data_IF_097658775236
#
_entry.id   IF_097658775236
#
_cell.length_a   1.000
_cell.length_b   1.000
_cell.length_c   1.000
_cell.angle_alpha   90.00
_cell.angle_beta   90.00
_cell.angle_gamma   90.00
#
_symmetry.space_group_name_H-M   'P 1'
#
loop_
_entity.id
_entity.type
_entity.pdbx_description
1 polymer ?
#
# COMPACT_ATOMS: atom_id res chain seq x y z
N UNK A 1 4.60 0.47 -2.70
CA UNK A 1 4.41 1.70 -3.00
C UNK A 1 4.30 2.86 -1.19
N UNK A 2 5.69 2.44 -1.24
CA UNK A 2 5.88 3.23 0.22
C UNK A 2 6.42 4.46 0.19
N UNK A 3 7.38 4.86 -0.96
CA UNK A 3 7.97 6.07 -0.81
C UNK A 3 9.13 6.37 -0.07
N UNK A 4 9.33 7.03 0.83
CA UNK A 4 9.94 7.52 2.19
C UNK A 4 9.62 6.92 3.20
N UNK A 5 8.76 5.91 3.03
CA UNK A 5 7.88 5.35 4.30
C UNK A 5 7.05 6.40 5.70
N UNK A 6 6.20 7.40 4.73
CA UNK A 6 5.03 7.88 5.25
C UNK A 6 4.20 6.69 6.25
N UNK A 7 3.90 6.21 5.52
CA UNK A 7 3.36 4.41 6.52
C UNK A 7 3.64 3.94 7.09
N UNK A 8 4.78 3.26 6.67
CA UNK A 8 5.84 2.58 6.85
C UNK A 8 6.21 2.64 8.13
N UNK A 9 6.81 3.51 8.91
CA UNK A 9 6.94 4.07 10.40
C UNK A 9 5.75 4.09 11.02
N UNK A 10 4.78 4.66 11.03
CA UNK A 10 3.29 5.12 11.71
C UNK A 10 3.09 3.30 12.08
N UNK A 11 2.94 2.42 10.75
CA UNK A 11 3.44 0.99 11.25
C UNK A 11 3.57 0.28 11.72
N UNK A 12 5.41 0.34 11.85
CA UNK A 12 6.40 -0.13 12.04
C UNK A 12 6.25 0.14 13.87
N UNK A 13 5.81 1.16 14.52
CA UNK A 13 5.61 1.44 15.86
C UNK A 13 4.58 -0.01 16.40
N UNK A 14 3.63 -0.91 15.52
CA UNK A 14 2.72 -1.74 15.96
C UNK A 14 3.19 -3.03 15.71
N UNK A 15 3.96 -3.17 14.69
CA UNK A 15 4.05 -4.47 13.78
C UNK A 15 5.43 -4.43 12.95
N UNK A 16 5.87 -5.48 12.89
CA UNK A 16 7.31 -5.34 11.35
C UNK A 16 6.66 -5.25 10.16
N UNK A 17 7.39 -4.59 9.40
CA UNK A 17 6.45 -3.81 8.09
C UNK A 17 7.65 -4.54 7.08
N UNK A 18 7.39 -4.93 6.34
CA UNK A 18 7.80 -5.01 4.71
C UNK A 18 7.53 -3.93 3.90
N UNK A 19 8.25 -3.09 3.08
CA UNK A 19 7.99 -1.86 2.18
C UNK A 19 8.76 -2.07 1.20
N UNK A 20 8.25 -1.66 -0.17
CA UNK A 20 8.37 -1.48 -1.76
C UNK A 20 8.19 -0.68 -2.38
N UNK A 21 8.86 0.01 -2.87
CA UNK A 21 9.19 1.28 -3.71
C UNK A 21 9.90 1.13 -5.18
N UNK A 22 9.68 1.95 -6.29
CA UNK A 22 10.80 1.65 -6.99
C UNK A 22 11.36 3.05 -6.98
N UNK A 23 11.20 3.71 -6.43
CA UNK A 23 12.32 4.89 -6.56
C UNK A 23 13.81 4.35 -5.27
N UNK A 24 14.69 4.24 -5.38
CA UNK A 24 15.47 3.47 -4.86
C UNK A 24 16.30 4.48 -4.44
N UNK A 25 16.56 6.30 -4.23
CA UNK A 25 16.98 6.77 -3.56
C UNK A 25 15.94 7.20 -2.32
N UNK A 26 14.30 6.98 -2.28
CA UNK A 26 13.50 6.82 -1.62
C UNK A 26 13.75 5.87 -0.48
N UNK A 27 14.12 4.54 -1.08
CA UNK A 27 14.41 3.14 -0.23
C UNK A 27 15.66 3.14 0.25
N UNK A 28 16.36 3.80 0.03
CA UNK A 28 17.73 4.36 0.66
C UNK A 28 17.63 5.34 2.08
N UNK A 29 17.06 6.74 1.85
CA UNK A 29 16.59 7.27 2.84
C UNK A 29 15.50 6.36 3.99
N UNK A 30 14.81 5.81 3.01
CA UNK A 30 13.91 5.39 4.45
C UNK A 30 14.70 4.31 5.25
N UNK A 31 15.63 3.41 4.80
CA UNK A 31 16.27 2.03 5.38
C UNK A 31 17.31 3.01 6.36
N UNK A 32 17.94 4.20 5.89
CA UNK A 32 18.70 5.70 6.70
C UNK A 32 18.02 5.73 8.26
N UNK A 33 16.87 5.93 7.90
CA UNK A 33 15.75 6.66 8.79
C UNK A 33 15.44 5.64 9.75
N UNK A 34 15.44 4.21 8.99
CA UNK A 34 14.78 3.28 10.04
C UNK A 34 16.12 2.45 10.84
N UNK A 35 17.36 2.47 10.40
CA UNK A 35 18.32 2.45 11.10
C UNK A 35 18.67 3.32 12.54
N UNK A 36 18.01 4.10 12.53
CA UNK A 36 18.49 6.02 13.61
C UNK A 36 17.09 5.88 14.26
N UNK A 37 15.72 4.99 14.23
CA UNK A 37 14.60 5.53 14.78
C UNK A 37 14.59 4.29 15.98
N UNK A 38 14.91 5.00 17.02
CA UNK A 38 14.44 3.87 18.36
C UNK A 38 12.85 3.66 18.63
N UNK A 39 12.97 2.24 19.11
CA UNK A 39 11.50 1.71 19.21
C UNK A 39 10.53 1.37 18.62
N UNK A 40 10.92 0.94 16.96
CA UNK A 40 10.49 0.44 15.99
C UNK A 40 9.85 -1.06 15.72
N UNK A 41 9.84 -1.65 15.39
CA UNK A 41 9.83 -3.21 14.98
C UNK A 41 10.33 -2.95 13.44
N UNK A 42 10.98 -4.51 13.43
CA UNK A 42 11.60 -4.38 12.39
C UNK A 42 10.76 -3.51 11.06
N UNK A 43 11.92 -3.09 10.07
CA UNK A 43 11.38 -2.74 8.62
C UNK A 43 12.48 -2.79 8.10
N UNK A 44 11.74 -3.59 6.82
CA UNK A 44 12.72 -4.29 5.84
C UNK A 44 12.02 -3.64 4.86
N UNK A 45 12.99 -3.25 3.63
CA UNK A 45 12.48 -2.50 2.46
C UNK A 45 13.73 -2.51 1.21
N UNK A 46 13.00 -2.86 0.10
CA UNK A 46 13.39 -3.26 -1.01
C UNK A 46 12.97 -2.20 -2.23
N UNK A 47 13.87 -1.96 -2.78
CA UNK A 47 13.90 -1.43 -4.61
C UNK A 47 13.23 -2.06 -5.29
N UNK A 48 11.87 -2.30 -5.76
CA UNK A 48 11.05 -2.55 -6.47
C UNK A 48 9.84 -2.24 -7.47
N UNK A 49 10.02 -2.09 -8.87
CA UNK A 49 8.71 -1.63 -9.38
C UNK A 49 7.30 -2.65 -9.37
N UNK A 50 6.77 -2.42 -8.53
CA UNK A 50 5.69 -3.34 -8.31
C UNK A 50 4.83 -3.45 -9.43
N UNK A 51 4.74 -2.43 -10.52
CA UNK A 51 3.97 -2.05 -11.63
C UNK A 51 4.58 -3.26 -12.92
N UNK A 52 5.73 -3.24 -13.02
CA UNK A 52 6.47 -4.87 -13.35
C UNK A 52 6.65 -5.61 -12.25
N UNK A 53 6.82 -5.78 -11.54
CA UNK A 53 7.24 -6.89 -10.56
C UNK A 53 6.43 -7.03 -9.46
N UNK A 54 5.37 -7.05 -9.29
CA UNK A 54 4.42 -7.20 -8.16
C UNK A 54 4.80 -7.91 -7.06
N UNK A 55 4.94 -7.86 -5.77
CA UNK A 55 4.55 -8.86 -4.76
C UNK A 55 3.55 -9.87 -5.05
N UNK A 56 4.05 -10.79 -4.93
CA UNK A 56 3.67 -12.43 -5.75
C UNK A 56 2.83 -12.89 -4.56
N UNK A 57 1.35 -13.69 -4.78
CA UNK A 57 0.67 -13.82 -3.85
C UNK A 57 1.51 -14.82 -2.62
N UNK A 58 2.39 -15.59 -3.09
CA UNK A 58 3.16 -16.34 -1.94
C UNK A 58 4.19 -15.62 -1.34
N UNK A 59 4.37 -14.86 -1.76
CA UNK A 59 5.21 -13.43 -1.24
C UNK A 59 4.12 -12.89 0.12
N UNK A 60 2.95 -12.70 -0.20
CA UNK A 60 2.18 -11.82 0.46
C UNK A 60 1.49 -13.19 1.76
N UNK A 61 1.49 -13.92 1.44
CA UNK A 61 1.10 -15.42 2.33
C UNK A 61 1.10 -15.02 3.62
N UNK A 62 2.35 -13.98 3.94
CA UNK A 62 2.92 -14.38 5.65
C UNK A 62 2.48 -13.19 6.43
N UNK A 63 1.66 -12.16 4.81
CA UNK A 63 1.51 -10.77 5.44
C UNK A 63 0.06 -10.68 6.34
N UNK A 64 -0.12 -10.19 7.30
CA UNK A 64 -1.54 -10.09 7.77
C UNK A 64 -2.20 -8.75 6.63
N UNK A 65 -1.89 -7.71 6.75
CA UNK A 65 -2.69 -6.14 6.15
C UNK A 65 -1.69 -6.03 5.22
N UNK A 66 -2.17 -5.62 4.25
CA UNK A 66 -1.64 -4.40 3.20
C UNK A 66 -1.77 -3.28 3.11
N UNK A 67 -0.88 -2.04 2.95
CA UNK A 67 -1.02 -1.01 3.06
C UNK A 67 -0.46 -0.85 1.66
N UNK A 68 -1.27 -0.07 0.23
CA UNK A 68 -0.96 1.03 -0.30
C UNK A 68 -1.17 1.96 -0.84
N UNK A 69 -0.24 2.80 -1.29
CA UNK A 69 -0.27 3.73 -1.99
C UNK A 69 -0.24 4.76 -3.63
N UNK A 70 -0.61 4.13 -4.25
CA UNK A 70 0.27 3.90 -6.01
C UNK A 70 -0.19 5.53 -6.54
N UNK A 71 0.89 5.69 -7.29
CA UNK A 71 0.80 6.94 -8.69
C UNK A 71 -0.60 6.73 -9.06
N UNK A 72 -1.09 7.85 -9.83
CA UNK A 72 -2.58 7.93 -10.66
C UNK A 72 -2.87 7.05 -11.10
N UNK A 73 -2.04 6.09 -11.72
CA UNK A 73 -2.35 4.76 -12.64
C UNK A 73 -2.51 3.77 -11.44
N UNK A 74 -2.64 4.08 -10.47
CA UNK A 74 -3.48 2.53 -9.31
C UNK A 74 -2.39 0.95 -9.16
N UNK A 75 -2.71 0.96 -8.78
CA UNK A 75 -1.93 -0.63 -8.39
C UNK A 75 -2.60 -1.81 -8.93
N UNK A 76 -2.91 -1.49 -10.62
CA UNK A 76 -3.62 -2.65 -11.01
C UNK A 76 -2.83 -4.46 -10.97
N UNK A 77 -1.75 -4.86 -11.35
CA UNK A 77 -0.70 -5.11 -11.20
C UNK A 77 -0.68 -6.36 -9.72
N UNK A 78 -0.44 -5.32 -8.70
CA UNK A 78 -0.36 -5.54 -7.69
C UNK A 78 -1.50 -6.09 -6.78
N UNK A 79 -2.44 -5.21 -7.14
CA UNK A 79 -4.11 -5.98 -6.37
C UNK A 79 -4.95 -7.15 -7.20
N UNK A 80 -3.94 -7.77 -8.23
CA UNK A 80 -4.62 -9.08 -8.67
C UNK A 80 -3.82 -10.39 -8.03
N UNK A 81 -1.73 -9.79 -7.60
CA UNK A 81 -1.93 -10.86 -6.98
C UNK A 81 -2.27 -10.79 -5.38
N UNK A 82 -2.72 -9.48 -4.65
CA UNK A 82 -3.41 -9.31 -3.07
C UNK A 82 -4.64 -9.94 -3.47
N UNK A 83 -5.34 -10.09 -4.40
CA UNK A 83 -6.60 -10.82 -4.44
C UNK A 83 -6.24 -12.39 -4.64
N UNK A 84 -5.70 -12.93 -5.03
CA UNK A 84 -5.57 -14.12 -5.07
C UNK A 84 -4.65 -15.28 -3.70
N UNK A 85 -4.09 -14.10 -3.44
CA UNK A 85 -3.02 -14.54 -1.76
C UNK A 85 -4.19 -14.76 -0.16
N UNK A 86 -3.11 -14.63 0.62
CA UNK A 86 -4.42 -14.88 2.33
C UNK A 86 -3.75 -13.67 2.83
N UNK A 87 -3.95 -12.85 2.28
CA UNK A 87 -4.16 -11.45 2.99
C UNK A 87 -5.63 -10.95 3.65
N UNK A 88 -5.84 -11.01 4.71
CA UNK A 88 -7.23 -10.40 5.53
C UNK A 88 -7.38 -9.26 5.39
N UNK A 89 -6.69 -8.48 5.33
CA UNK A 89 -7.00 -7.19 5.02
C UNK A 89 -6.13 -5.85 3.94
N UNK A 90 -6.79 -4.97 3.44
CA UNK A 90 -6.20 -4.20 2.70
C UNK A 90 -6.75 -2.69 3.10
N UNK A 91 -5.53 -1.83 3.15
CA UNK A 91 -5.99 -0.56 2.87
C UNK A 91 -5.49 0.16 1.87
N UNK A 92 -5.83 0.80 0.61
CA UNK A 92 -5.91 1.15 -0.43
C UNK A 92 -6.01 2.42 -0.08
N UNK A 93 -4.93 3.14 -0.49
CA UNK A 93 -5.23 5.23 -0.44
C UNK A 93 -4.91 5.38 -2.19
N UNK A 94 -5.65 6.55 -2.56
CA UNK A 94 -5.60 6.59 -3.90
C UNK A 94 -5.78 7.94 -4.20
N UNK A 95 -5.22 9.11 -5.04
CA UNK A 95 -5.63 10.22 -5.65
C UNK A 95 -6.35 9.75 -6.80
N UNK A 96 -7.02 8.87 -7.33
CA UNK A 96 -7.36 9.12 -8.63
C UNK A 96 -9.01 8.12 -8.16
N UNK A 97 -10.27 8.49 -8.01
CA UNK A 97 -11.29 7.50 -7.96
C UNK A 97 -11.26 6.49 -8.97
N UNK A 98 -11.07 6.73 -10.34
CA UNK A 98 -11.42 6.16 -11.38
C UNK A 98 -10.33 4.63 -11.41
N UNK A 99 -9.18 4.83 -11.25
CA UNK A 99 -8.24 3.90 -10.74
C UNK A 99 -8.85 3.30 -9.46
N UNK A 100 -8.53 3.55 -8.41
CA UNK A 100 -9.15 3.19 -7.35
C UNK A 100 -10.74 2.35 -7.25
N UNK A 101 -11.38 2.90 -8.08
CA UNK A 101 -12.94 2.16 -8.65
C UNK A 101 -12.77 0.52 -9.12
N UNK A 102 -11.35 0.73 -10.20
CA UNK A 102 -11.01 -0.44 -10.92
C UNK A 102 -10.36 -1.30 -9.70
N UNK A 103 -9.82 -0.87 -9.18
CA UNK A 103 -8.44 -1.74 -8.22
C UNK A 103 -9.61 -2.41 -6.91
N UNK A 104 -10.21 -1.79 -6.49
CA UNK A 104 -11.42 -1.72 -5.78
C UNK A 104 -12.30 -3.54 -6.16
N UNK A 105 -12.59 -3.22 -7.28
CA UNK A 105 -13.67 -4.09 -8.09
C UNK A 105 -12.76 -5.42 -8.29
N UNK A 106 -11.68 -5.51 -8.54
CA UNK A 106 -10.81 -6.77 -8.41
C UNK A 106 -10.76 -7.50 -6.70
N UNK A 107 -10.51 -6.66 -5.79
CA UNK A 107 -10.84 -7.41 -4.62
C UNK A 107 -11.58 -7.47 -4.12
N UNK A 108 -12.93 -6.87 -4.92
CA UNK A 108 -14.21 -7.05 -4.41
C UNK A 108 -14.82 -8.60 -5.03
N UNK A 109 -14.05 -8.88 -6.07
CA UNK A 109 -14.70 -10.35 -7.10
C UNK A 109 -13.88 -11.05 -6.23
N UNK A 110 -12.53 -11.05 -6.12
CA UNK A 110 -11.70 -11.79 -5.22
C UNK A 110 -12.55 -12.18 -3.83
N UNK A 111 -13.49 -11.64 -3.08
CA UNK A 111 -14.01 -11.95 -2.10
C UNK A 111 -13.80 -11.37 -0.98
N UNK A 112 -13.41 -10.08 -1.30
CA UNK A 112 -13.10 -8.70 0.11
C UNK A 112 -14.34 -8.07 0.18
N UNK A 113 -14.71 -7.50 1.41
CA UNK A 113 -16.11 -6.57 1.15
C UNK A 113 -15.28 -5.82 1.60
N UNK A 114 -15.49 -4.36 0.95
CA UNK A 114 -14.92 -3.09 1.44
C UNK A 114 -16.44 -2.37 1.99
N UNK A 115 -15.23 -2.17 3.49
CA UNK A 115 -15.85 -1.70 5.01
C UNK A 115 -16.27 -0.76 4.64
N UNK A 116 -15.11 0.81 4.08
CA UNK A 116 -15.21 2.14 4.60
C UNK A 116 -14.45 2.05 3.17
N UNK A 117 -15.26 3.91 2.54
CA UNK A 117 -14.16 4.32 1.89
C UNK A 117 -13.81 5.81 2.86
N UNK A 118 -13.21 6.23 2.67
CA UNK A 118 -13.02 7.97 2.95
C UNK A 118 -12.23 8.50 2.32
N UNK A 119 -13.20 9.88 1.80
CA UNK A 119 -12.65 10.81 1.12
C UNK A 119 -11.80 11.99 2.11
N UNK A 120 -10.74 12.44 1.21
CA UNK A 120 -9.90 13.49 2.07
C UNK A 120 -9.45 14.65 1.15
N UNK A 121 -10.42 15.55 1.14
CA UNK A 121 -10.30 16.86 0.78
C UNK A 121 -9.14 17.79 0.79
N UNK A 122 -8.09 17.95 0.57
CA UNK A 122 -6.78 18.23 0.77
C UNK A 122 -6.08 19.47 -0.05
N UNK A 123 -6.35 19.08 -1.23
CA UNK A 123 -6.39 19.80 -2.22
C UNK A 123 -7.11 21.15 -2.52
N UNK A 124 -6.72 22.28 -1.39
CA UNK A 124 -7.26 23.36 -2.03
C UNK A 124 -7.71 24.17 -3.43
N UNK A 125 -8.46 24.19 -3.66
CA UNK A 125 -9.07 25.11 -4.94
C UNK A 125 -8.97 23.89 -6.09
N UNK A 126 -8.93 22.60 -6.04
CA UNK A 126 -8.58 21.71 -7.18
C UNK A 126 -9.80 20.55 -7.31
N UNK A 127 -9.73 20.08 -7.93
CA UNK A 127 -10.79 18.91 -8.44
C UNK A 127 -10.52 17.51 -7.54
N UNK A 128 -9.38 17.45 -7.33
CA UNK A 128 -8.36 16.26 -6.73
C UNK A 128 -9.12 15.77 -5.17
N UNK A 129 -9.04 14.76 -4.73
CA UNK A 129 -9.47 14.10 -3.63
C UNK A 129 -8.65 12.90 -3.94
N UNK A 130 -8.24 12.82 -2.29
CA UNK A 130 -7.65 11.11 -1.68
C UNK A 130 -8.67 10.46 -1.43
N UNK A 131 -8.73 9.20 -1.89
CA UNK A 131 -9.84 8.37 -1.04
C UNK A 131 -8.83 7.41 -0.10
N UNK A 132 -9.48 7.01 0.97
CA UNK A 132 -8.95 5.59 1.80
C UNK A 132 -9.93 4.71 1.72
N UNK A 133 -9.93 3.49 1.23
CA UNK A 133 -10.59 2.55 0.94
C UNK A 133 -9.93 1.39 2.22
N UNK A 134 -11.14 0.70 3.15
CA UNK A 134 -10.57 -0.29 4.13
C UNK A 134 -11.16 -1.91 3.45
N UNK A 135 -10.43 -2.84 3.23
CA UNK A 135 -11.33 -3.81 2.74
C UNK A 135 -10.93 -5.51 3.48
N UNK A 136 -11.80 -5.98 4.30
CA UNK A 136 -11.66 -7.45 4.57
C UNK A 136 -12.54 -8.54 4.45
N UNK A 137 -11.77 -10.07 4.77
CA UNK A 137 -11.99 -11.29 4.33
C UNK A 137 -11.93 -12.22 5.40
#
# INVERSE_FOLDING_TARGET
FCGVGSFTFRLAEIAPVHAADSAPGAIAALNSAAGAAPGLKTITAEARDLARRPLLASELNKTDVVVFDPPRAGAAEQVEHIAVSKVGRVVGVSCNPATFARDARVLIDAGFRLDRVLPVDQFLWSPHVELVGVFSR
#
